data_IF_105621844280
#
_entry.id   IF_105621844280
#
_cell.length_a   1.000
_cell.length_b   1.000
_cell.length_c   1.000
_cell.angle_alpha   90.00
_cell.angle_beta   90.00
_cell.angle_gamma   90.00
#
_symmetry.space_group_name_H-M   'P 1'
#
loop_
_entity.id
_entity.type
_entity.pdbx_description
1 polymer ?
#
# COMPACT_ATOMS: atom_id res chain seq x y z
N UNK A 1 17.31 3.31 -5.32
CA UNK A 1 17.36 4.19 -6.65
C UNK A 1 16.36 5.49 -6.98
N UNK A 2 17.40 6.44 -6.96
CA UNK A 2 16.54 7.89 -7.69
C UNK A 2 16.04 7.95 -8.65
N UNK A 3 15.05 8.39 -8.78
CA UNK A 3 14.77 9.21 -10.14
C UNK A 3 15.43 9.62 -10.88
N UNK A 4 15.92 9.42 -12.30
CA UNK A 4 16.83 10.60 -13.35
C UNK A 4 15.92 11.09 -14.01
N UNK A 5 14.38 11.57 -14.37
CA UNK A 5 13.22 12.40 -14.76
C UNK A 5 12.51 12.74 -14.37
N UNK A 6 11.97 13.86 -14.91
CA UNK A 6 10.19 14.19 -14.58
C UNK A 6 10.35 15.06 -13.32
N UNK A 7 9.32 15.70 -12.63
CA UNK A 7 9.25 16.23 -11.67
C UNK A 7 9.95 15.95 -10.34
N UNK A 8 10.03 14.49 -10.26
CA UNK A 8 11.04 14.17 -8.95
C UNK A 8 12.04 13.35 -9.59
N UNK A 9 12.78 14.23 -10.44
CA UNK A 9 14.50 13.75 -10.57
C UNK A 9 14.99 14.16 -9.19
N UNK A 10 15.94 13.14 -8.83
CA UNK A 10 16.79 13.21 -7.85
C UNK A 10 16.18 12.17 -6.56
N UNK A 11 14.87 11.84 -6.41
CA UNK A 11 13.89 11.71 -5.24
C UNK A 11 14.19 9.99 -5.64
N UNK A 12 14.09 9.57 -4.57
CA UNK A 12 14.44 8.13 -3.87
C UNK A 12 13.71 7.36 -4.51
N UNK A 13 13.11 6.19 -5.09
CA UNK A 13 11.59 5.36 -5.72
C UNK A 13 11.49 5.04 -4.70
N UNK A 14 11.67 4.43 -3.51
CA UNK A 14 11.15 3.81 -2.15
C UNK A 14 10.35 4.84 -1.42
N UNK A 15 11.28 6.21 -1.83
CA UNK A 15 10.50 7.36 -0.55
C UNK A 15 9.14 7.74 -1.38
N UNK A 16 9.01 7.83 -2.87
CA UNK A 16 7.92 8.56 -3.72
C UNK A 16 7.16 7.52 -3.79
N UNK A 17 7.19 5.80 -3.70
CA UNK A 17 6.07 4.49 -3.15
C UNK A 17 4.89 5.53 -2.32
N UNK A 18 5.52 5.89 -1.27
CA UNK A 18 4.57 6.32 -0.19
C UNK A 18 4.34 7.60 -0.16
N UNK A 19 5.13 8.51 -1.10
CA UNK A 19 4.57 9.96 -0.76
C UNK A 19 3.74 10.23 -1.93
N UNK A 20 3.64 9.47 -3.09
CA UNK A 20 3.01 10.10 -4.14
C UNK A 20 2.79 9.23 -5.24
N UNK A 21 1.76 7.86 -4.25
CA UNK A 21 1.43 7.08 -5.17
C UNK A 21 0.78 7.27 -6.48
N UNK A 22 -0.18 8.22 -6.34
CA UNK A 22 -0.96 8.78 -7.53
C UNK A 22 0.14 9.25 -8.79
N UNK A 23 1.55 9.57 -8.50
CA UNK A 23 2.21 9.82 -9.72
C UNK A 23 3.08 8.17 -9.81
N UNK A 24 3.13 7.43 -8.88
CA UNK A 24 3.48 5.89 -8.99
C UNK A 24 2.33 5.35 -10.10
N UNK A 25 1.04 5.59 -9.83
CA UNK A 25 -0.35 4.87 -11.08
C UNK A 25 0.00 5.38 -12.26
N UNK A 26 0.03 6.39 -12.05
CA UNK A 26 0.31 7.30 -13.33
C UNK A 26 1.35 7.24 -14.11
N UNK A 27 2.71 7.36 -13.59
CA UNK A 27 3.88 6.47 -14.18
C UNK A 27 3.52 5.06 -14.93
N UNK A 28 3.36 4.44 -14.27
CA UNK A 28 2.94 2.76 -14.30
C UNK A 28 2.00 2.89 -15.60
N UNK A 29 1.39 3.83 -15.55
CA UNK A 29 0.23 3.55 -16.53
C UNK A 29 0.41 3.86 -18.15
N UNK A 30 2.12 4.92 -18.71
CA UNK A 30 1.93 5.36 -19.20
C UNK A 30 3.11 4.35 -20.28
N UNK A 31 2.18 4.54 -21.32
CA UNK A 31 3.39 3.37 -22.56
C UNK A 31 4.10 4.17 -23.41
N UNK A 32 4.96 3.20 -23.98
CA UNK A 32 6.32 3.93 -24.45
C UNK A 32 7.20 4.54 -24.04
N UNK A 33 7.68 4.14 -22.41
CA UNK A 33 8.42 4.32 -21.75
C UNK A 33 9.59 4.09 -21.99
N UNK A 34 10.84 4.94 -22.15
CA UNK A 34 12.34 4.54 -22.64
C UNK A 34 13.02 5.44 -21.51
N UNK A 35 14.22 4.97 -21.42
CA UNK A 35 15.90 5.38 -20.69
C UNK A 35 15.36 5.47 -19.07
N UNK A 36 14.88 6.37 -18.15
CA UNK A 36 14.40 7.01 -17.20
C UNK A 36 13.38 6.36 -16.76
N UNK A 37 12.63 6.40 -17.85
CA UNK A 37 11.18 6.65 -17.19
C UNK A 37 10.72 4.50 -16.88
N UNK A 38 11.29 4.36 -18.10
CA UNK A 38 11.37 2.70 -18.31
C UNK A 38 12.43 1.95 -16.55
N UNK A 39 13.35 2.54 -16.37
CA UNK A 39 14.04 2.11 -15.29
C UNK A 39 13.11 2.36 -14.43
N UNK A 40 12.71 3.45 -13.68
CA UNK A 40 11.57 3.70 -12.40
C UNK A 40 10.27 2.98 -13.01
N UNK A 41 9.58 2.31 -13.58
CA UNK A 41 8.85 1.59 -13.94
C UNK A 41 8.74 0.27 -13.56
N UNK A 42 10.11 -0.06 -13.83
CA UNK A 42 10.35 -1.90 -13.39
C UNK A 42 10.72 -1.24 -12.07
N UNK A 43 11.48 -0.55 -11.31
CA UNK A 43 11.50 -0.34 -9.88
C UNK A 43 10.66 -0.24 -9.18
N UNK A 44 9.55 0.64 -9.84
CA UNK A 44 7.99 0.74 -8.87
C UNK A 44 7.29 -1.01 -8.83
N UNK A 45 7.70 -1.10 -9.77
CA UNK A 45 6.92 -2.95 -10.47
C UNK A 45 7.43 -3.37 -9.27
N UNK A 46 9.16 -3.80 -9.08
CA UNK A 46 10.00 -4.25 -7.80
C UNK A 46 9.57 -4.11 -6.81
N UNK A 47 9.17 -2.36 -6.17
CA UNK A 47 9.03 -2.32 -4.80
C UNK A 47 7.68 -2.76 -4.44
N UNK A 48 6.65 -2.83 -5.66
CA UNK A 48 4.94 -2.87 -5.24
C UNK A 48 5.42 -4.44 -4.96
N UNK A 49 5.75 -5.37 -5.53
CA UNK A 49 6.10 -6.67 -5.62
C UNK A 49 6.38 -7.10 -4.32
N UNK A 50 7.22 -6.30 -3.66
CA UNK A 50 8.20 -6.90 -2.71
C UNK A 50 7.59 -6.11 -1.49
N UNK A 51 6.90 -5.09 -1.41
CA UNK A 51 5.48 -4.67 -0.55
C UNK A 51 4.13 -5.55 -0.50
N UNK A 52 3.69 -6.18 -1.97
CA UNK A 52 3.07 -7.32 -2.02
C UNK A 52 3.08 -8.79 -1.33
N UNK A 53 4.23 -9.13 -1.21
CA UNK A 53 4.78 -10.51 -0.62
C UNK A 53 5.41 -10.27 0.78
N UNK A 54 5.40 -9.04 1.76
CA UNK A 54 5.21 -8.98 2.97
C UNK A 54 4.45 -9.47 3.30
N UNK A 55 4.43 -10.35 4.73
CA UNK A 55 3.43 -11.17 5.77
C UNK A 55 2.79 -9.31 6.17
N UNK A 56 1.75 -9.59 6.58
CA UNK A 56 1.50 -9.11 8.35
C UNK A 56 1.75 -9.19 9.00
N UNK A 57 2.21 -8.10 9.67
CA UNK A 57 3.06 -7.94 10.95
C UNK A 57 2.79 -8.71 12.03
N UNK A 58 1.20 -8.18 12.69
CA UNK A 58 0.37 -8.17 13.66
C UNK A 58 -0.29 -9.40 13.59
N UNK A 59 -0.90 -9.22 14.55
CA UNK A 59 -2.38 -10.84 15.43
C UNK A 59 -3.32 -9.94 14.45
N UNK A 60 -4.17 -11.29 14.28
CA UNK A 60 -5.44 -10.68 14.15
C UNK A 60 -6.08 -9.93 15.07
N UNK A 61 -7.18 -8.80 14.72
CA UNK A 61 -7.88 -7.75 15.78
C UNK A 61 -9.10 -8.88 16.22
N UNK A 62 -9.48 -9.55 15.55
CA UNK A 62 -10.14 -10.68 16.35
C UNK A 62 -10.21 -11.12 17.68
N UNK A 63 -8.88 -10.82 18.57
CA UNK A 63 -8.96 -11.57 19.51
C UNK A 63 -8.26 -12.94 19.65
N UNK A 64 -8.14 -13.51 18.53
CA UNK A 64 -8.06 -14.95 18.82
C UNK A 64 -6.26 -15.71 18.56
N UNK A 65 -5.38 -14.23 18.79
CA UNK A 65 -3.76 -14.45 18.37
C UNK A 65 -3.62 -15.09 17.27
N UNK A 66 -4.33 -15.55 16.36
CA UNK A 66 -3.74 -15.91 14.84
C UNK A 66 -2.61 -15.20 14.38
N UNK A 67 -1.90 -15.26 13.56
CA UNK A 67 -1.03 -14.52 12.63
C UNK A 67 -2.34 -13.59 11.70
N UNK A 68 -2.06 -12.09 11.42
CA UNK A 68 -2.77 -11.64 10.17
C UNK A 68 -2.66 -11.91 9.01
N UNK A 69 -3.66 -12.08 8.25
CA UNK A 69 -3.18 -12.82 6.35
C UNK A 69 -4.02 -11.76 5.97
N UNK A 70 -4.45 -10.60 5.89
CA UNK A 70 -5.57 -10.04 5.26
C UNK A 70 -6.18 -8.29 6.09
N UNK A 71 -5.85 -7.13 5.48
CA UNK A 71 -6.87 -6.19 6.02
C UNK A 71 -8.34 -6.15 5.42
N UNK A 72 -8.94 -5.12 6.07
CA UNK A 72 -10.22 -4.63 5.51
C UNK A 72 -9.96 -2.93 5.85
N UNK A 73 -10.59 -2.13 5.13
CA UNK A 73 -11.20 -0.92 5.13
C UNK A 73 -12.63 -0.68 5.05
N UNK A 74 -13.58 0.32 5.49
CA UNK A 74 -14.34 0.66 5.31
C UNK A 74 -14.53 1.69 3.95
N UNK A 75 -15.32 1.59 3.33
CA UNK A 75 -15.55 2.76 2.54
C UNK A 75 -14.86 4.24 2.82
N UNK A 76 -14.81 4.88 1.79
CA UNK A 76 -14.06 6.01 2.42
C UNK A 76 -12.72 6.51 3.04
N UNK A 77 -12.39 4.96 4.22
CA UNK A 77 -11.55 5.61 5.08
C UNK A 77 -10.38 4.58 4.44
N UNK A 78 -9.04 5.37 4.66
CA UNK A 78 -7.85 4.63 4.69
C UNK A 78 -7.67 3.73 5.64
N UNK A 79 -8.37 3.41 7.22
CA UNK A 79 -7.61 2.85 8.09
C UNK A 79 -8.00 1.01 7.74
N UNK A 80 -6.74 0.69 7.91
CA UNK A 80 -6.91 -1.00 7.98
C UNK A 80 -6.88 -1.54 9.24
N UNK A 81 -7.69 -2.75 9.56
CA UNK A 81 -7.86 -3.53 10.31
C UNK A 81 -7.30 -4.76 10.03
N UNK A 82 -6.76 -5.69 10.45
CA UNK A 82 -5.61 -6.54 9.98
C UNK A 82 -6.22 -7.95 10.38
N UNK A 83 -6.86 -9.17 9.78
CA UNK A 83 -7.18 -10.35 10.10
C UNK A 83 -6.59 -11.19 9.76
N UNK A 84 -6.91 -12.76 10.45
CA UNK A 84 -6.51 -14.00 9.79
C UNK A 84 -7.64 -14.50 9.10
N UNK A 85 -7.56 -15.54 8.38
CA UNK A 85 -8.82 -15.98 7.28
C UNK A 85 -9.94 -16.74 7.71
N UNK A 86 -9.97 -17.30 9.57
CA UNK A 86 -10.65 -17.51 9.77
C UNK A 86 -11.94 -16.43 10.72
N UNK A 87 -11.12 -15.54 11.34
CA UNK A 87 -12.16 -14.56 11.86
C UNK A 87 -13.04 -13.34 11.07
N UNK A 88 -14.05 -13.55 11.43
CA UNK A 88 -14.94 -12.76 10.73
C UNK A 88 -14.77 -11.76 11.53
N UNK A 89 -14.73 -10.66 10.77
CA UNK A 89 -14.99 -8.98 11.26
C UNK A 89 -16.70 -8.57 11.18
N UNK A 90 -17.27 -9.16 10.88
CA UNK A 90 -18.99 -8.73 11.02
C UNK A 90 -19.34 -9.65 12.75
N UNK A 91 -19.00 -11.03 12.86
CA UNK A 91 -18.98 -11.46 14.15
C UNK A 91 -18.07 -10.64 15.44
N UNK A 92 -17.41 -9.75 14.87
CA UNK A 92 -16.60 -8.72 15.69
C UNK A 92 -17.47 -7.35 15.79
N UNK A 93 -18.45 -6.84 15.31
CA UNK A 93 -19.27 -5.50 15.37
C UNK A 93 -18.72 -4.90 14.16
N UNK A 94 -18.18 -5.42 13.27
CA UNK A 94 -18.04 -4.87 11.70
C UNK A 94 -19.76 -4.49 11.62
N UNK A 95 -19.64 -3.13 10.75
CA UNK A 95 -21.18 -3.36 10.02
C UNK A 95 -21.16 -4.32 8.51
N UNK A 96 -21.94 -4.68 8.75
CA UNK A 96 -22.86 -5.83 7.31
C UNK A 96 -22.13 -5.20 6.16
N UNK A 97 -21.50 -5.67 5.30
CA UNK A 97 -21.08 -5.61 3.65
C UNK A 97 -20.81 -4.44 3.42
N UNK A 98 -19.84 -3.87 4.68
CA UNK A 98 -19.88 -2.58 4.48
C UNK A 98 -18.03 -2.42 4.57
N UNK A 99 -17.06 -3.21 4.24
CA UNK A 99 -15.76 -4.32 4.59
C UNK A 99 -15.52 -3.68 3.01
N UNK A 100 -14.12 -3.94 2.43
CA UNK A 100 -13.53 -4.28 1.48
C UNK A 100 -12.14 -5.07 2.09
N UNK A 101 -11.88 -6.13 1.57
CA UNK A 101 -10.49 -7.13 1.75
C UNK A 101 -9.43 -5.96 0.90
N UNK A 102 -8.55 -5.69 1.75
CA UNK A 102 -7.27 -4.95 1.01
C UNK A 102 -5.68 -5.96 1.74
N UNK A 103 -5.29 -6.37 0.88
CA UNK A 103 -3.88 -7.10 0.97
C UNK A 103 -2.49 -6.45 0.28
N UNK A 104 -3.01 -6.35 -0.72
CA UNK A 104 -1.89 -5.78 -2.02
C UNK A 104 -2.67 -4.10 -2.01
N UNK A 105 -1.10 -3.20 -2.55
CA UNK A 105 -0.87 -2.56 -3.58
C UNK A 105 -2.44 -1.61 -4.74
N UNK A 106 -2.25 -3.21 -5.40
CA UNK A 106 -3.96 -2.90 -6.50
C UNK A 106 -5.45 -2.99 -5.48
N UNK A 107 -5.23 -3.75 -4.53
CA UNK A 107 -6.23 -3.80 -3.65
C UNK A 107 -6.85 -2.56 -2.90
N UNK A 108 -5.64 -2.02 -2.68
CA UNK A 108 -5.83 -0.51 -1.69
C UNK A 108 -6.00 0.19 -2.70
N UNK A 109 -5.42 0.14 -4.51
CA UNK A 109 -5.84 1.68 -4.95
C UNK A 109 -7.34 0.77 -5.69
N UNK A 110 -7.53 0.28 -5.54
CA UNK A 110 -9.16 -0.67 -6.06
C UNK A 110 -10.09 0.09 -4.91
N UNK A 111 -9.88 0.09 -3.60
CA UNK A 111 -10.55 0.42 -2.81
C UNK A 111 -10.87 1.77 -2.78
N UNK A 112 -9.93 2.64 -2.98
CA UNK A 112 -9.62 4.40 -2.99
C UNK A 112 -10.34 4.68 -4.83
N UNK A 113 -10.46 4.32 -5.51
CA UNK A 113 -11.00 4.31 -6.85
C UNK A 113 -12.34 3.80 -6.83
N UNK A 114 -12.92 2.76 -5.92
CA UNK A 114 -14.17 2.56 -5.51
C UNK A 114 -15.24 3.04 -4.75
N UNK A 115 -14.38 3.54 -3.63
CA UNK A 115 -14.98 4.27 -2.42
C UNK A 115 -14.70 6.05 -2.15
N UNK A 116 -13.69 6.17 -2.64
CA UNK A 116 -13.50 7.63 -2.68
C UNK A 116 -12.66 7.95 -3.58
N UNK A 117 -13.07 7.77 -5.04
CA UNK A 117 -12.97 8.59 -6.44
C UNK A 117 -11.70 9.07 -6.84
N UNK A 118 -10.64 7.71 -6.08
CA UNK A 118 -9.43 7.52 -6.90
C UNK A 118 -8.59 9.18 -5.83
N UNK A 119 -8.87 9.90 -4.82
CA UNK A 119 -8.96 10.65 -4.47
C UNK A 119 -7.18 10.28 -3.37
N UNK A 120 -6.73 11.63 -4.22
CA UNK A 120 -4.81 11.36 -3.81
C UNK A 120 -4.58 11.18 -2.30
N UNK A 121 -4.83 12.15 -1.37
CA UNK A 121 -5.10 12.10 -0.11
C UNK A 121 -5.21 10.84 0.42
N UNK A 122 -6.38 9.64 -0.07
CA UNK A 122 -6.46 8.65 0.97
C UNK A 122 -5.91 7.48 0.12
N UNK A 123 -5.57 7.48 -1.20
CA UNK A 123 -4.35 6.45 -1.63
C UNK A 123 -3.15 6.66 -0.72
N UNK A 124 -2.47 7.68 -0.48
CA UNK A 124 -1.22 7.65 0.06
C UNK A 124 -1.76 7.47 1.65
N UNK A 125 -2.50 7.45 2.03
CA UNK A 125 -2.87 7.45 3.59
C UNK A 125 -3.09 5.47 3.49
N UNK A 126 -3.94 4.91 2.85
CA UNK A 126 -4.20 3.50 2.65
C UNK A 126 -2.83 2.75 2.23
N UNK A 127 -2.04 3.33 1.50
CA UNK A 127 -0.47 2.81 1.15
C UNK A 127 0.30 2.40 2.15
N UNK A 128 0.03 3.89 2.98
CA UNK A 128 0.65 3.90 4.03
C UNK A 128 0.51 2.95 5.54
N UNK A 129 -0.89 2.77 5.70
CA UNK A 129 -1.62 1.81 6.39
C UNK A 129 -1.08 0.21 6.24
N UNK A 130 -0.99 0.30 4.55
CA UNK A 130 -0.96 -0.90 4.09
C UNK A 130 0.69 -1.52 4.50
N UNK A 131 1.29 -0.29 4.46
CA UNK A 131 2.67 -1.21 4.83
C UNK A 131 2.87 -1.26 6.05
N UNK A 132 2.54 -0.33 7.04
CA UNK A 132 2.55 -0.41 8.34
C UNK A 132 2.17 -1.48 8.89
N UNK A 133 0.66 -1.99 8.64
CA UNK A 133 -0.15 -3.10 8.83
C UNK A 133 1.09 -4.46 8.21
N UNK A 134 1.64 -4.24 7.43
CA UNK A 134 3.20 -5.19 6.44
C UNK A 134 4.41 -4.80 7.60
N UNK A 135 4.12 -4.27 8.22
CA UNK A 135 5.66 -4.16 9.74
C UNK A 135 6.69 -3.15 9.03
N UNK A 136 6.24 -1.92 8.52
CA UNK A 136 6.85 -0.41 7.86
C UNK A 136 6.54 0.04 9.28
N UNK A 137 8.23 1.05 9.89
CA UNK A 137 7.78 1.58 10.89
C UNK A 137 6.59 2.84 10.65
N UNK A 138 6.28 3.65 11.60
CA UNK A 138 5.43 4.77 12.13
C UNK A 138 5.74 6.04 10.85
N UNK A 139 6.94 5.84 11.50
CA UNK A 139 7.92 6.99 10.56
C UNK A 139 8.83 6.57 9.10
N UNK A 140 8.34 7.54 7.98
CA UNK A 140 8.65 6.61 7.15
C UNK A 140 10.37 7.48 6.59
N UNK A 141 11.01 7.15 7.41
CA UNK A 141 12.74 7.92 6.91
C UNK A 141 13.36 7.27 5.70
N UNK A 142 14.31 7.73 5.27
CA UNK A 142 14.60 7.06 4.60
C UNK A 142 15.61 5.67 4.60
N UNK A 143 16.12 5.43 6.10
CA UNK A 143 16.61 4.69 6.52
C UNK A 143 15.58 3.49 6.81
N UNK A 144 14.45 3.69 7.46
CA UNK A 144 13.18 2.93 7.53
C UNK A 144 12.96 2.36 6.34
N UNK A 145 12.88 3.04 5.63
CA UNK A 145 12.51 2.57 4.02
C UNK A 145 13.35 1.63 3.57
N UNK A 146 14.89 1.80 3.65
CA UNK A 146 15.71 0.62 3.19
C UNK A 146 15.60 -0.29 4.04
N UNK A 147 15.56 -0.41 5.00
CA UNK A 147 15.33 -1.66 5.94
C UNK A 147 14.01 -2.52 5.17
N UNK A 148 12.78 -1.82 5.40
CA UNK A 148 11.64 -2.37 4.96
C UNK A 148 11.60 -2.66 3.39
N UNK A 149 12.27 -2.37 2.75
CA UNK A 149 11.97 -2.64 1.11
C UNK A 149 13.60 -2.54 0.29
N UNK A 150 13.78 -4.10 -0.33
CA UNK A 150 14.79 -4.14 -1.02
C UNK A 150 15.61 -2.41 -1.94
#
# INVERSE_FOLDING_TARGET
MKLTFGKYKGTEARKLLFDDPAYVRWLLGESGASGGMLAAQKEFTRLIAALDKKPFAGDCAGGCKQPATRASAYANSPTLFSWCDDCDPYSKGALPGKLRTVRTYADAERHVNLTAEGHRATLKAIIRELAMEKGMAKRFTASALAAFLP
#
